data_IF_332434341981
#
_entry.id   IF_332434341981
#
_cell.length_a   1.000
_cell.length_b   1.000
_cell.length_c   1.000
_cell.angle_alpha   90.00
_cell.angle_beta   90.00
_cell.angle_gamma   90.00
#
_symmetry.space_group_name_H-M   'P 1'
#
loop_
_entity.id
_entity.type
_entity.pdbx_description
1 polymer ?
#
# COMPACT_ATOMS: atom_id res chain seq x y z
N UNK A 1 -13.92 5.70 12.89
CA UNK A 1 -12.87 5.73 11.91
C UNK A 1 -13.45 6.96 11.09
N UNK A 2 -14.52 7.06 10.90
CA UNK A 2 -15.23 8.85 9.88
C UNK A 2 -14.33 9.69 9.82
N UNK A 3 -14.05 9.99 11.37
CA UNK A 3 -13.37 10.82 11.78
C UNK A 3 -11.62 11.08 11.54
N UNK A 4 -11.12 9.64 11.12
CA UNK A 4 -9.68 9.54 10.63
C UNK A 4 -9.42 8.79 9.42
N UNK A 5 -10.11 9.27 8.04
CA UNK A 5 -10.65 9.43 6.89
C UNK A 5 -10.71 10.65 6.57
N UNK A 6 -9.69 11.37 5.42
CA UNK A 6 -10.11 12.67 5.42
C UNK A 6 -11.48 12.83 3.77
N UNK A 7 -11.74 13.93 4.05
CA UNK A 7 -12.96 14.23 3.08
C UNK A 7 -12.72 13.43 1.35
N UNK A 8 -13.26 12.92 0.86
CA UNK A 8 -12.54 12.77 -0.53
C UNK A 8 -11.18 12.10 -1.31
N UNK A 9 -10.87 10.93 0.39
CA UNK A 9 -10.03 9.67 0.63
C UNK A 9 -10.72 9.04 -0.84
N UNK A 10 -9.84 8.39 -1.43
CA UNK A 10 -10.22 7.10 -2.49
C UNK A 10 -9.88 5.68 -1.42
N UNK A 11 -10.56 4.64 -0.95
CA UNK A 11 -10.37 3.52 -1.16
C UNK A 11 -10.10 2.77 -2.14
N UNK A 12 -9.44 1.60 -2.80
CA UNK A 12 -8.46 1.03 -3.41
C UNK A 12 -8.49 -0.39 -2.40
N UNK A 13 -9.29 -1.43 -3.19
CA UNK A 13 -9.33 -2.67 -2.55
C UNK A 13 -9.57 -3.47 -3.87
N UNK A 14 -9.12 -4.93 -3.48
CA UNK A 14 -9.85 -5.89 -4.36
C UNK A 14 -11.50 -5.96 -4.22
N UNK A 15 -12.39 -6.52 -5.23
CA UNK A 15 -13.83 -6.61 -5.46
C UNK A 15 -14.25 -7.18 -3.69
N UNK A 16 -13.53 -7.45 -2.84
CA UNK A 16 -14.31 -8.11 -1.85
C UNK A 16 -15.44 -7.49 -1.41
N UNK A 17 -16.50 -8.09 -0.72
CA UNK A 17 -17.49 -7.93 -0.66
C UNK A 17 -18.18 -6.82 0.70
N UNK A 18 -16.40 -7.42 1.73
CA UNK A 18 -16.63 -6.24 3.35
C UNK A 18 -16.24 -5.07 2.54
N UNK A 19 -15.42 -4.56 1.51
CA UNK A 19 -14.96 -3.57 1.65
C UNK A 19 -15.98 -2.89 0.69
N UNK A 20 -16.33 -3.06 -0.15
CA UNK A 20 -17.79 -2.57 -0.81
C UNK A 20 -19.11 -2.05 0.01
N UNK A 21 -19.07 -2.80 0.49
CA UNK A 21 -20.31 -2.80 2.00
C UNK A 21 -19.46 -1.88 2.91
N UNK A 22 -18.33 -1.74 3.19
CA UNK A 22 -17.58 -0.59 4.07
C UNK A 22 -17.79 0.68 3.54
N UNK A 23 -17.23 1.11 1.97
CA UNK A 23 -17.31 2.11 1.23
C UNK A 23 -18.81 2.94 1.34
N UNK A 24 -19.90 1.76 0.80
CA UNK A 24 -21.34 2.22 0.73
C UNK A 24 -21.01 3.13 2.21
N UNK A 25 -21.41 2.10 3.01
CA UNK A 25 -21.74 3.01 4.45
C UNK A 25 -21.37 3.65 4.61
N UNK A 26 -19.90 4.50 4.23
CA UNK A 26 -19.05 5.55 4.98
C UNK A 26 -18.80 6.98 3.22
N UNK A 27 -19.30 6.77 2.18
CA UNK A 27 -19.70 7.41 1.68
C UNK A 27 -18.58 7.67 0.69
N UNK A 28 -17.48 6.79 0.73
CA UNK A 28 -16.43 6.90 0.02
C UNK A 28 -16.15 6.48 -1.19
N UNK A 29 -15.30 7.07 -2.15
CA UNK A 29 -15.40 6.49 -3.53
C UNK A 29 -14.31 5.35 -3.81
N UNK A 30 -14.64 3.96 -4.08
CA UNK A 30 -14.27 2.78 -4.38
C UNK A 30 -14.15 2.71 -5.48
N UNK A 31 -13.02 3.11 -6.20
CA UNK A 31 -12.88 2.05 -7.80
C UNK A 31 -12.47 0.84 -7.42
N UNK A 32 -13.20 0.23 -7.88
CA UNK A 32 -13.03 -1.37 -7.94
C UNK A 32 -11.97 -2.14 -8.86
N UNK A 33 -11.20 -2.52 -8.80
CA UNK A 33 -9.90 -3.30 -9.71
C UNK A 33 -10.56 -4.62 -9.48
N UNK A 34 -10.84 -5.45 -10.82
CA UNK A 34 -11.31 -6.66 -11.00
C UNK A 34 -10.36 -7.71 -11.52
N UNK A 35 -9.10 -7.95 -10.44
CA UNK A 35 -7.78 -8.99 -10.85
C UNK A 35 -8.77 -10.16 -11.46
N UNK A 36 -9.64 -10.78 -11.47
CA UNK A 36 -10.25 -12.37 -11.92
C UNK A 36 -10.69 -11.66 -13.37
N UNK A 37 -10.80 -10.03 -13.74
CA UNK A 37 -10.91 -9.95 -15.04
C UNK A 37 -9.99 -9.38 -15.80
N UNK A 38 -8.31 -9.64 -15.22
CA UNK A 38 -6.79 -9.60 -15.76
C UNK A 38 -6.84 -7.83 -15.41
N UNK A 39 -7.66 -7.03 -15.22
CA UNK A 39 -7.73 -5.51 -14.73
C UNK A 39 -6.45 -5.37 -13.58
N UNK A 40 -5.60 -4.61 -13.40
CA UNK A 40 -4.55 -4.36 -12.56
C UNK A 40 -4.12 -3.01 -12.34
N UNK A 41 -4.95 -2.19 -13.42
CA UNK A 41 -4.51 -0.67 -13.20
C UNK A 41 -5.72 -0.50 -13.69
N UNK A 42 -6.11 0.67 -12.91
CA UNK A 42 -7.67 1.60 -13.34
C UNK A 42 -6.72 2.92 -13.08
N UNK A 43 -6.64 4.35 -14.32
CA UNK A 43 -6.24 4.91 -13.84
C UNK A 43 -4.41 5.21 -13.09
N UNK A 44 -4.35 5.78 -12.26
CA UNK A 44 -3.24 5.86 -11.58
C UNK A 44 -3.16 4.71 -10.46
N UNK A 45 -4.27 3.87 -10.39
CA UNK A 45 -4.13 3.16 -8.94
C UNK A 45 -4.11 1.76 -9.49
N UNK A 46 -3.40 1.15 -8.96
CA UNK A 46 -2.10 -0.03 -9.41
C UNK A 46 -2.15 -1.50 -8.23
N UNK A 47 -2.88 -2.38 -7.98
CA UNK A 47 -3.41 -3.06 -7.53
C UNK A 47 -2.18 -3.97 -6.83
N UNK A 48 -1.21 -4.19 -7.59
CA UNK A 48 -0.14 -4.69 -7.55
C UNK A 48 0.81 -4.24 -6.58
N UNK A 49 0.52 -2.85 -7.01
CA UNK A 49 1.79 -1.86 -5.79
C UNK A 49 1.32 -2.04 -4.93
N UNK A 50 0.21 -2.17 -3.97
CA UNK A 50 -0.04 -2.39 -2.94
C UNK A 50 -0.14 -3.88 -1.89
N UNK A 51 -0.19 -4.77 -3.58
CA UNK A 51 0.09 -6.04 -2.89
C UNK A 51 1.87 -6.50 -2.57
N UNK A 52 2.63 -5.33 -3.37
CA UNK A 52 3.64 -5.05 -2.71
C UNK A 52 3.84 -4.86 -1.69
N UNK A 53 3.29 -3.60 -0.88
CA UNK A 53 3.81 -3.21 0.06
C UNK A 53 3.06 -4.32 1.16
N UNK A 54 1.98 -5.14 0.89
CA UNK A 54 1.25 -5.56 2.19
C UNK A 54 1.90 -7.17 2.45
N UNK A 55 2.99 -7.30 1.45
CA UNK A 55 3.60 -8.71 1.22
C UNK A 55 5.00 -8.52 1.84
N UNK A 56 5.51 -7.21 1.89
CA UNK A 56 6.66 -6.65 2.34
C UNK A 56 6.61 -6.10 4.23
N UNK A 57 5.60 -5.28 4.19
CA UNK A 57 4.98 -5.66 5.64
C UNK A 57 4.62 -6.91 6.07
N UNK A 58 4.05 -7.48 5.92
CA UNK A 58 4.17 -9.27 6.36
C UNK A 58 5.15 -9.75 6.97
N UNK A 59 6.36 -9.76 5.40
CA UNK A 59 7.42 -10.30 5.89
C UNK A 59 8.14 -9.53 6.99
N UNK A 60 8.38 -8.29 7.08
CA UNK A 60 8.48 -7.13 8.25
C UNK A 60 8.15 -7.65 9.81
N UNK A 61 6.92 -8.02 9.29
CA UNK A 61 6.33 -8.37 10.78
C UNK A 61 6.29 -9.33 11.21
N UNK A 62 6.69 -10.75 10.45
CA UNK A 62 7.36 -11.52 10.56
C UNK A 62 8.35 -12.21 11.51
N UNK A 63 9.39 -11.09 11.05
CA UNK A 63 10.74 -10.98 12.13
C UNK A 63 10.18 -10.93 13.66
N UNK A 64 9.05 -10.08 14.24
CA UNK A 64 8.67 -10.32 15.05
C UNK A 64 8.41 -11.19 16.46
N UNK A 65 8.37 -11.58 17.19
CA UNK A 65 7.62 -13.26 17.78
C UNK A 65 6.48 -12.71 18.20
N UNK A 66 5.66 -11.95 17.91
CA UNK A 66 4.06 -11.66 18.22
C UNK A 66 4.30 -9.73 18.12
N UNK A 67 3.63 -9.39 17.43
CA UNK A 67 3.27 -8.05 17.66
C UNK A 67 2.13 -7.76 18.67
N UNK A 68 2.20 -7.27 20.00
CA UNK A 68 1.48 -6.42 20.19
C UNK A 68 0.52 -5.69 19.92
N UNK A 69 -1.35 -6.05 19.54
CA UNK A 69 -1.81 -5.59 19.00
C UNK A 69 -2.20 -3.54 19.65
N UNK A 70 -1.60 -3.28 20.97
CA UNK A 70 -2.15 -2.32 21.26
C UNK A 70 -1.01 -1.15 20.89
N UNK A 71 0.50 -2.02 20.02
CA UNK A 71 1.24 -1.10 19.70
C UNK A 71 1.52 -1.42 18.24
N UNK A 72 0.50 -1.56 17.78
CA UNK A 72 0.28 -1.98 16.24
C UNK A 72 0.55 -0.45 15.37
N UNK A 73 0.30 0.58 15.76
CA UNK A 73 0.55 1.57 15.23
C UNK A 73 1.94 2.49 15.48
N UNK A 74 3.10 1.98 15.99
CA UNK A 74 4.09 2.45 16.68
C UNK A 74 4.85 0.93 15.70
N UNK A 75 4.19 -0.20 15.72
CA UNK A 75 5.04 -0.68 14.52
C UNK A 75 5.43 -0.27 12.94
N UNK A 76 3.97 0.30 12.94
CA UNK A 76 3.80 0.80 11.46
C UNK A 76 4.49 2.42 11.58
N UNK A 77 4.98 2.82 11.82
CA UNK A 77 5.27 3.87 12.11
C UNK A 77 6.70 3.46 12.23
N UNK A 78 7.25 2.51 12.80
CA UNK A 78 8.97 1.59 12.19
C UNK A 78 8.99 1.75 11.24
N UNK A 79 7.73 0.69 10.62
CA UNK A 79 8.21 -0.14 9.08
C UNK A 79 8.26 1.15 8.21
N UNK A 80 7.60 2.40 8.23
CA UNK A 80 7.56 3.82 7.56
C UNK A 80 8.74 4.81 7.74
N UNK A 81 9.18 4.89 8.93
CA UNK A 81 11.05 5.19 9.20
C UNK A 81 11.99 4.72 8.54
N UNK A 82 11.77 3.28 8.62
CA UNK A 82 13.05 2.64 8.04
C UNK A 82 13.00 2.87 6.26
N UNK A 83 11.79 2.68 5.38
CA UNK A 83 11.93 3.11 4.09
C UNK A 83 12.31 4.39 4.12
N UNK A 84 11.69 5.44 4.77
CA UNK A 84 12.17 6.78 4.72
C UNK A 84 13.82 6.68 4.95
N UNK A 85 14.38 6.02 5.68
CA UNK A 85 15.80 5.85 6.15
C UNK A 85 16.52 5.21 4.71
N UNK A 86 16.13 4.23 4.52
CA UNK A 86 16.73 3.44 3.44
C UNK A 86 16.71 4.35 1.91
N UNK A 87 16.02 5.00 1.85
CA UNK A 87 15.65 5.42 0.67
C UNK A 87 16.82 7.09 0.71
N UNK A 88 17.07 7.37 2.01
CA UNK A 88 17.98 8.65 2.40
C UNK A 88 19.32 8.20 2.40
N UNK A 89 19.73 7.09 2.55
CA UNK A 89 21.03 6.80 3.12
C UNK A 89 21.88 6.03 1.68
N UNK A 90 20.70 5.88 0.58
CA UNK A 90 21.12 5.06 -0.25
C UNK A 90 20.82 5.53 -1.77
N UNK A 91 21.17 7.01 -1.72
CA UNK A 91 20.54 8.08 -2.98
C UNK A 91 20.86 7.16 -4.42
N UNK A 92 22.15 6.59 -4.14
CA UNK A 92 22.90 6.34 -5.55
C UNK A 92 22.27 4.87 -5.74
N UNK A 93 21.36 3.70 -5.07
CA UNK A 93 21.01 2.75 -5.51
C UNK A 93 19.67 3.61 -6.16
N UNK A 94 19.18 4.24 -5.19
CA UNK A 94 17.99 4.86 -6.26
C UNK A 94 17.81 5.76 -7.32
N UNK A 95 18.78 6.05 -7.83
CA UNK A 95 18.89 6.72 -9.02
C UNK A 95 19.34 5.56 -9.53
N UNK A 96 20.15 4.75 -9.78
CA UNK A 96 20.64 3.70 -10.29
C UNK A 96 19.14 2.54 -10.39
N UNK A 97 18.24 2.70 -9.77
CA UNK A 97 16.69 2.25 -10.16
C UNK A 97 15.84 2.76 -10.93
N UNK A 98 15.78 4.31 -11.14
CA UNK A 98 15.39 4.89 -11.51
C UNK A 98 16.24 4.83 -13.39
N UNK A 99 17.24 4.62 -13.53
CA UNK A 99 18.02 4.64 -14.62
C UNK A 99 17.42 3.44 -15.52
N UNK A 100 17.65 2.09 -14.40
CA UNK A 100 17.26 0.85 -15.02
C UNK A 100 15.99 0.97 -15.36
N UNK A 101 14.94 1.47 -14.62
CA UNK A 101 13.92 1.55 -14.77
C UNK A 101 13.41 2.38 -16.19
N UNK A 102 14.20 3.62 -16.25
CA UNK A 102 14.47 4.00 -17.45
C UNK A 102 14.17 3.71 -18.61
N UNK A 103 15.43 2.76 -18.80
CA UNK A 103 15.66 2.44 -20.31
C UNK A 103 15.06 0.76 -20.08
N UNK A 104 14.06 0.11 -19.58
CA UNK A 104 13.92 -1.10 -19.66
C UNK A 104 11.99 -0.88 -20.08
N UNK A 105 11.91 0.86 -20.02
CA UNK A 105 10.17 1.24 -20.07
C UNK A 105 10.19 1.23 -21.71
N UNK A 106 11.09 0.98 -22.47
CA UNK A 106 10.37 0.53 -24.15
C UNK A 106 10.11 -0.70 -24.44
#
# INVERSE_FOLDING_TARGET
MKDKIELKSVLCTNTHHSYTSFAKKNNIEHPTIKVSAKEYKRGTYHVQHINSITSDLKLWINAFKGVSTKYLQNYLNWYAAIDVIEKAINPAKQTAKMIIASTVAW
#
